data_IF_168917055474
#
_entry.id   IF_168917055474
#
_cell.length_a   1.000
_cell.length_b   1.000
_cell.length_c   1.000
_cell.angle_alpha   90.00
_cell.angle_beta   90.00
_cell.angle_gamma   90.00
#
_symmetry.space_group_name_H-M   'P 1'
#
loop_
_entity.id
_entity.type
_entity.pdbx_description
1 polymer ?
#
# COMPACT_ATOMS: atom_id res chain seq x y z
N UNK A 1 25.29 -42.72 72.04
CA UNK A 1 26.19 -42.59 70.49
C UNK A 1 25.25 -42.72 69.62
N UNK A 2 24.98 -41.49 68.66
CA UNK A 2 25.36 -41.35 67.29
C UNK A 2 25.09 -42.40 66.45
N UNK A 3 24.53 -42.58 65.43
CA UNK A 3 24.07 -41.37 63.77
C UNK A 3 22.32 -42.36 63.80
N UNK A 4 21.43 -41.46 63.27
CA UNK A 4 21.39 -40.66 61.88
C UNK A 4 21.52 -41.46 60.09
N UNK A 5 19.75 -41.31 59.73
CA UNK A 5 19.97 -41.46 58.49
C UNK A 5 20.44 -42.99 57.69
N UNK A 6 19.65 -43.21 56.36
CA UNK A 6 18.82 -42.71 55.40
C UNK A 6 18.51 -43.64 54.72
N UNK A 7 17.61 -44.01 54.98
CA UNK A 7 16.42 -44.38 53.43
C UNK A 7 16.74 -43.47 52.00
N UNK A 8 17.23 -43.79 51.27
CA UNK A 8 16.59 -43.27 49.94
C UNK A 8 16.41 -44.68 48.64
N UNK A 9 15.22 -43.87 48.78
CA UNK A 9 14.40 -44.08 46.92
C UNK A 9 15.42 -43.72 46.09
N UNK A 10 15.19 -44.56 44.78
CA UNK A 10 15.41 -43.68 43.70
C UNK A 10 14.52 -43.92 43.12
N UNK A 11 13.60 -42.86 43.50
CA UNK A 11 12.04 -41.93 42.16
C UNK A 11 12.73 -41.84 41.01
N UNK A 12 12.87 -42.27 39.86
CA UNK A 12 13.22 -42.22 38.53
C UNK A 12 12.26 -41.06 38.15
N UNK A 13 12.55 -40.24 38.19
CA UNK A 13 12.16 -38.58 37.50
C UNK A 13 11.98 -38.72 36.11
N UNK A 14 11.43 -39.28 35.15
CA UNK A 14 11.29 -39.23 33.56
C UNK A 14 10.86 -37.96 33.31
N UNK A 15 11.79 -37.09 33.47
CA UNK A 15 11.76 -35.46 33.07
C UNK A 15 11.49 -35.99 31.49
N UNK A 16 9.89 -35.81 30.62
CA UNK A 16 9.59 -35.69 29.12
C UNK A 16 9.29 -34.54 28.90
N UNK A 17 10.65 -34.11 28.58
CA UNK A 17 10.66 -32.25 27.67
C UNK A 17 9.48 -32.32 26.71
N UNK A 18 8.57 -31.95 26.52
CA UNK A 18 7.24 -31.35 25.51
C UNK A 18 8.40 -30.36 24.79
N UNK A 19 9.15 -30.23 24.26
CA UNK A 19 10.05 -29.18 23.11
C UNK A 19 8.44 -28.95 22.14
N UNK A 20 7.16 -28.18 23.19
CA UNK A 20 6.65 -27.45 22.07
C UNK A 20 7.38 -26.99 20.69
N UNK A 21 7.33 -27.68 19.53
CA UNK A 21 7.62 -27.19 18.21
C UNK A 21 6.72 -25.88 18.16
N UNK A 22 7.12 -24.50 18.43
CA UNK A 22 6.48 -23.34 18.11
C UNK A 22 7.57 -23.36 16.47
N UNK A 23 6.39 -23.36 15.35
CA UNK A 23 6.65 -23.00 14.14
C UNK A 23 7.25 -21.95 13.87
N UNK A 24 8.58 -21.39 13.69
CA UNK A 24 9.02 -19.91 13.23
C UNK A 24 8.07 -19.28 12.86
N UNK A 25 7.55 -18.20 12.81
CA UNK A 25 6.93 -17.27 12.14
C UNK A 25 7.42 -17.47 10.73
N UNK A 26 6.60 -17.72 9.84
CA UNK A 26 7.11 -17.49 8.09
C UNK A 26 7.26 -16.68 7.73
N UNK A 27 8.25 -16.16 7.99
CA UNK A 27 8.88 -14.52 7.21
C UNK A 27 8.22 -14.38 6.09
N UNK A 28 7.11 -14.13 5.20
CA UNK A 28 6.73 -13.67 3.98
C UNK A 28 7.63 -12.51 3.46
N UNK A 29 9.13 -12.73 2.52
CA UNK A 29 9.51 -11.61 2.23
C UNK A 29 8.38 -10.84 1.32
N UNK A 30 8.74 -9.58 1.19
CA UNK A 30 8.04 -8.63 0.58
C UNK A 30 7.71 -8.98 -1.24
N UNK A 31 6.83 -9.15 -1.70
CA UNK A 31 6.51 -9.76 -2.94
C UNK A 31 7.43 -8.74 -3.53
N UNK A 32 7.88 -7.60 -3.31
CA UNK A 32 8.61 -6.75 -3.93
C UNK A 32 9.13 -5.83 -3.73
N UNK A 33 9.89 -4.89 -3.72
CA UNK A 33 11.44 -3.90 -3.49
C UNK A 33 10.44 -2.44 -2.56
N UNK A 34 9.69 -2.76 -2.66
CA UNK A 34 8.41 -1.77 -1.83
C UNK A 34 8.89 -1.82 -0.10
N UNK A 35 8.89 -3.49 -0.13
CA UNK A 35 9.05 -4.05 1.16
C UNK A 35 7.53 -3.64 2.13
N UNK A 36 6.67 -3.76 1.54
CA UNK A 36 5.66 -3.85 2.53
C UNK A 36 4.34 -4.89 1.92
N UNK A 37 4.36 -4.86 -0.12
CA UNK A 37 3.21 -5.54 -0.19
C UNK A 37 3.46 -7.21 0.05
N UNK A 38 2.68 -7.79 0.31
CA UNK A 38 2.91 -9.23 0.73
C UNK A 38 3.23 -9.53 2.40
N UNK A 39 3.77 -8.66 3.20
CA UNK A 39 3.82 -8.90 4.75
C UNK A 39 3.12 -9.16 5.00
N UNK A 40 3.12 -10.41 6.08
CA UNK A 40 1.60 -10.41 6.89
C UNK A 40 1.39 -9.07 8.09
N UNK A 41 0.10 -9.44 8.40
CA UNK A 41 -0.21 -8.11 9.51
C UNK A 41 0.86 -8.43 10.90
N UNK A 42 1.30 -8.99 11.15
CA UNK A 42 2.68 -9.26 12.22
C UNK A 42 3.74 -8.85 11.58
N UNK A 43 4.24 -9.19 10.42
CA UNK A 43 5.33 -8.87 9.65
C UNK A 43 5.58 -7.22 10.14
N UNK A 44 4.63 -6.37 9.66
CA UNK A 44 3.87 -5.17 9.61
C UNK A 44 3.82 -4.26 10.89
N UNK A 45 3.53 -5.36 11.71
CA UNK A 45 3.72 -4.62 13.27
C UNK A 45 5.33 -5.31 13.91
N UNK A 46 5.78 -6.11 12.94
CA UNK A 46 7.29 -6.01 14.06
C UNK A 46 8.09 -4.88 12.81
N UNK A 47 7.97 -4.85 12.16
CA UNK A 47 8.53 -3.41 10.83
C UNK A 47 8.44 -2.32 11.77
N UNK A 48 7.11 -1.82 11.96
CA UNK A 48 6.73 -0.24 11.89
C UNK A 48 6.39 -0.20 13.99
N UNK A 49 6.06 -1.23 14.32
CA UNK A 49 5.06 -1.26 15.88
C UNK A 49 4.10 -1.61 15.66
N UNK A 50 2.98 -1.34 17.02
CA UNK A 50 1.75 -1.03 17.18
C UNK A 50 1.01 0.08 16.35
N UNK A 51 0.00 -0.57 15.41
CA UNK A 51 -0.52 0.97 14.98
C UNK A 51 -1.12 1.85 15.60
N UNK A 52 -1.55 2.96 15.49
CA UNK A 52 -1.71 4.22 16.02
C UNK A 52 -3.07 4.08 15.83
N UNK A 53 -4.06 3.22 14.79
CA UNK A 53 -5.53 3.27 15.21
C UNK A 53 -5.61 2.02 13.96
N UNK A 54 -6.76 1.42 14.17
CA UNK A 54 -7.14 0.07 13.06
C UNK A 54 -8.55 1.35 12.81
N UNK A 55 -8.88 1.43 11.30
CA UNK A 55 -10.13 1.75 10.60
C UNK A 55 -10.46 0.66 10.13
N UNK A 56 -11.71 0.64 10.17
CA UNK A 56 -12.88 -0.18 9.03
C UNK A 56 -13.25 0.76 8.12
N UNK A 57 -13.48 0.31 6.85
CA UNK A 57 -14.15 1.40 5.64
C UNK A 57 -15.30 0.48 5.17
N UNK A 58 -16.64 1.16 5.38
CA UNK A 58 -17.56 1.15 4.46
C UNK A 58 -17.54 1.47 2.87
N UNK A 59 -16.82 0.65 2.08
CA UNK A 59 -16.83 1.05 0.61
C UNK A 59 -17.72 2.12 0.34
N UNK A 60 -18.91 2.02 0.47
CA UNK A 60 -20.06 2.29 -0.68
C UNK A 60 -20.29 4.07 0.45
N UNK A 61 -19.62 4.56 1.75
CA UNK A 61 -19.64 5.92 1.78
C UNK A 61 -18.70 6.10 2.50
N UNK A 62 -17.61 6.16 2.32
CA UNK A 62 -16.24 6.59 2.34
C UNK A 62 -16.27 7.41 3.85
N UNK A 63 -17.09 5.91 4.96
CA UNK A 63 -16.98 6.26 6.09
C UNK A 63 -16.17 5.82 6.75
N UNK A 64 -15.18 6.13 8.00
CA UNK A 64 -13.90 5.69 8.02
C UNK A 64 -14.75 5.81 9.68
N UNK A 65 -14.57 4.42 10.59
CA UNK A 65 -14.30 4.06 11.78
C UNK A 65 -12.87 3.99 12.24
N UNK A 66 -12.83 4.70 13.67
CA UNK A 66 -11.34 4.19 13.78
C UNK A 66 -11.14 3.52 15.47
N UNK A 67 -10.83 2.84 15.67
CA UNK A 67 -10.86 1.49 16.89
C UNK A 67 -9.47 1.96 17.18
N UNK A 68 -9.26 1.91 18.58
CA UNK A 68 -7.98 1.65 19.36
C UNK A 68 -7.42 0.08 19.25
N UNK A 69 -6.29 -0.58 19.17
CA UNK A 69 -5.64 -1.66 18.77
C UNK A 69 -6.45 -2.90 19.65
N UNK A 70 -6.54 -1.90 20.93
CA UNK A 70 -7.35 -3.05 22.08
C UNK A 70 -8.77 -3.20 22.05
N UNK A 71 -9.25 -2.10 21.74
CA UNK A 71 -10.82 -2.26 21.21
C UNK A 71 -10.76 -2.80 19.79
N UNK A 72 -10.14 -2.69 18.86
CA UNK A 72 -10.79 -3.49 17.41
C UNK A 72 -10.32 -5.55 17.80
N UNK A 73 -10.19 -5.88 18.51
CA UNK A 73 -9.65 -7.48 18.91
C UNK A 73 -11.46 -8.04 18.88
N UNK A 74 -12.06 -7.19 19.95
CA UNK A 74 -13.14 -7.48 20.27
C UNK A 74 -14.43 -7.03 19.22
N UNK A 75 -13.82 -6.31 18.41
CA UNK A 75 -14.57 -5.29 17.04
C UNK A 75 -14.66 -6.82 16.13
N UNK A 76 -13.55 -7.22 15.95
CA UNK A 76 -13.09 -8.15 14.97
C UNK A 76 -13.98 -8.99 14.92
N UNK A 77 -13.98 -9.84 15.55
CA UNK A 77 -14.69 -11.20 16.37
C UNK A 77 -16.94 -11.15 16.08
N UNK A 78 -16.55 -9.66 15.65
CA UNK A 78 -18.29 -9.73 16.00
C UNK A 78 -18.36 -9.57 14.35
N UNK A 79 -17.23 -8.88 13.38
CA UNK A 79 -18.00 -8.88 11.88
C UNK A 79 -17.94 -9.79 11.10
N UNK A 80 -18.89 -9.90 10.32
CA UNK A 80 -19.27 -10.93 9.65
C UNK A 80 -18.38 -10.98 8.17
N UNK A 81 -17.65 -9.85 8.18
CA UNK A 81 -16.36 -9.40 7.02
C UNK A 81 -15.41 -8.92 7.84
N UNK A 82 -14.33 -9.53 8.32
CA UNK A 82 -13.28 -8.90 8.96
C UNK A 82 -11.98 -8.26 8.61
N UNK A 83 -12.06 -8.46 7.27
CA UNK A 83 -11.17 -8.40 6.58
C UNK A 83 -10.77 -6.70 6.11
N UNK A 84 -12.06 -6.16 6.68
CA UNK A 84 -11.85 -4.60 6.15
C UNK A 84 -11.12 -3.61 6.95
N UNK A 85 -10.17 -4.32 8.56
CA UNK A 85 -9.56 -3.40 8.69
C UNK A 85 -8.30 -3.19 8.33
N UNK A 86 -8.25 -1.49 8.23
CA UNK A 86 -6.82 -0.94 8.33
C UNK A 86 -5.78 -0.30 9.22
N UNK A 87 -4.66 -0.88 9.34
CA UNK A 87 -3.98 -0.63 10.41
C UNK A 87 -3.11 0.96 9.63
N UNK A 88 -3.62 1.49 10.60
CA UNK A 88 -3.06 3.19 10.58
C UNK A 88 -1.39 3.69 11.09
N UNK A 89 -0.73 4.21 10.39
CA UNK A 89 0.22 5.15 10.99
C UNK A 89 0.65 5.73 10.64
N UNK A 90 0.69 7.28 11.36
CA UNK A 90 0.89 8.49 11.28
C UNK A 90 1.97 9.35 11.69
N UNK A 91 3.04 9.68 10.87
CA UNK A 91 4.44 10.81 11.06
C UNK A 91 4.41 11.91 10.81
N UNK A 92 4.92 12.80 11.49
CA UNK A 92 5.13 14.08 10.94
C UNK A 92 6.68 14.34 10.45
N UNK A 93 6.60 14.36 9.07
CA UNK A 93 7.92 14.63 8.22
C UNK A 93 8.08 15.66 7.32
N UNK A 94 9.14 16.80 7.74
CA UNK A 94 9.35 18.11 6.75
C UNK A 94 8.21 19.14 6.98
N UNK A 95 7.22 18.69 8.64
CA UNK A 95 6.51 19.91 8.79
C UNK A 95 4.50 18.94 7.57
N UNK A 96 4.59 18.02 7.19
CA UNK A 96 3.40 17.38 6.68
C UNK A 96 3.39 16.10 7.53
N UNK A 97 2.11 15.87 7.60
CA UNK A 97 1.23 14.39 8.43
C UNK A 97 1.82 13.36 7.12
N UNK A 98 2.24 12.58 7.33
CA UNK A 98 2.06 11.13 6.01
C UNK A 98 1.63 10.22 7.18
N UNK A 99 0.47 9.99 6.53
CA UNK A 99 -0.37 8.98 7.28
C UNK A 99 -0.51 7.68 6.15
N UNK A 100 -0.04 6.54 6.64
CA UNK A 100 -0.15 5.39 6.14
C UNK A 100 -1.03 4.22 6.52
N UNK A 101 -1.54 3.31 5.49
CA UNK A 101 -2.75 2.88 5.49
C UNK A 101 -2.71 1.51 5.05
N UNK A 102 -2.55 0.39 5.80
CA UNK A 102 -2.20 -0.77 5.31
C UNK A 102 -3.52 -1.58 5.30
N UNK A 103 -3.77 -1.76 3.68
CA UNK A 103 -5.33 -2.57 3.02
C UNK A 103 -4.37 -4.26 3.30
N UNK A 104 -5.66 -5.18 3.87
CA UNK A 104 -4.96 -6.96 4.05
C UNK A 104 -5.82 -7.49 3.01
N UNK A 105 -5.48 -8.66 2.84
CA UNK A 105 -6.36 -9.10 2.21
C UNK A 105 -6.01 -10.75 3.07
N UNK A 106 -7.20 -11.90 3.19
CA UNK A 106 -7.00 -12.97 3.51
C UNK A 106 -6.45 -13.98 2.84
N UNK A 107 -6.02 -14.69 3.64
CA UNK A 107 -5.20 -15.92 2.74
C UNK A 107 -6.31 -17.11 2.76
N UNK A 108 -7.19 -17.21 1.65
CA UNK A 108 -8.30 -17.77 1.37
C UNK A 108 -8.23 -20.06 1.38
N UNK A 109 -6.45 -19.72 1.08
CA UNK A 109 -5.94 -20.88 0.92
C UNK A 109 -6.16 -21.88 2.49
N UNK A 110 -5.88 -21.29 3.19
CA UNK A 110 -5.96 -21.87 5.12
C UNK A 110 -7.14 -21.68 5.42
N UNK A 111 -7.72 -23.28 5.93
CA UNK A 111 -8.91 -23.70 6.30
C UNK A 111 -8.97 -23.54 7.18
N UNK A 112 -8.70 -21.94 8.02
CA UNK A 112 -8.89 -21.98 9.73
C UNK A 112 -10.28 -20.03 9.85
N UNK A 113 -10.56 -20.77 10.76
CA UNK A 113 -11.72 -19.59 11.11
C UNK A 113 -11.03 -18.14 10.85
N UNK A 114 -9.97 -17.85 11.12
CA UNK A 114 -8.84 -16.38 11.10
C UNK A 114 -7.32 -16.83 10.43
N UNK A 115 -7.77 -16.14 9.12
CA UNK A 115 -6.75 -16.75 8.29
C UNK A 115 -5.46 -15.52 8.29
N UNK A 116 -4.90 -15.93 7.83
CA UNK A 116 -3.33 -15.30 7.92
C UNK A 116 -3.89 -13.72 6.89
N UNK A 117 -3.36 -12.21 7.38
CA UNK A 117 -3.65 -11.28 6.63
C UNK A 117 -2.54 -10.62 5.92
N UNK A 118 -2.42 -10.81 4.40
CA UNK A 118 -1.12 -10.33 3.82
C UNK A 118 -1.66 -8.50 3.11
N UNK A 119 -0.67 -7.89 3.27
CA UNK A 119 -0.47 -6.59 2.87
C UNK A 119 -0.79 -6.53 1.29
N UNK A 120 -2.32 -6.22 0.78
CA UNK A 120 -2.76 -6.22 -0.38
C UNK A 120 -2.41 -4.58 -1.40
N UNK A 121 -2.54 -3.73 -0.50
CA UNK A 121 -2.60 -2.32 -0.93
C UNK A 121 -1.89 -1.54 0.45
N UNK A 122 -0.99 -0.74 0.17
CA UNK A 122 -0.73 0.50 0.96
C UNK A 122 -1.10 2.27 0.59
N UNK A 123 -1.56 2.47 1.36
CA UNK A 123 -2.13 3.95 0.98
C UNK A 123 -1.95 4.94 1.89
N UNK A 124 -0.46 6.15 1.31
CA UNK A 124 -0.33 6.86 2.06
C UNK A 124 -0.98 8.24 1.82
N UNK A 125 -1.10 8.81 2.42
CA UNK A 125 -2.30 10.03 2.42
C UNK A 125 -1.12 11.21 3.00
N UNK A 126 -0.91 12.65 2.61
CA UNK A 126 -0.47 13.50 2.79
C UNK A 126 -1.35 15.12 3.35
N UNK A 127 -0.94 15.44 4.45
CA UNK A 127 -1.75 16.41 4.88
C UNK A 127 -0.65 17.45 5.04
N UNK A 128 -0.72 18.79 4.58
CA UNK A 128 -1.10 19.22 3.07
C UNK A 128 -0.54 18.18 2.60
N UNK A 129 -1.41 18.21 1.17
CA UNK A 129 -0.81 18.12 -0.05
C UNK A 129 0.73 18.43 -0.33
N UNK A 130 1.45 17.60 -0.88
CA UNK A 130 2.93 18.03 -1.19
C UNK A 130 3.09 17.71 -2.71
N UNK A 131 4.47 18.62 -3.38
CA UNK A 131 4.55 18.36 -4.56
C UNK A 131 4.93 17.32 -5.13
N UNK A 132 5.33 16.49 -6.09
CA UNK A 132 5.58 15.70 -6.58
C UNK A 132 6.90 15.00 -6.23
N UNK A 133 7.61 15.73 -6.37
CA UNK A 133 9.31 16.12 -6.31
C UNK A 133 9.65 15.65 -4.84
N UNK A 134 8.57 15.98 -3.69
CA UNK A 134 8.94 15.81 -2.20
C UNK A 134 8.65 14.84 -1.48
N UNK A 135 8.06 14.09 -2.80
CA UNK A 135 7.44 12.18 -2.31
C UNK A 135 8.51 11.62 -1.98
N UNK A 136 9.56 11.25 -2.28
CA UNK A 136 10.89 10.11 -1.92
C UNK A 136 11.30 10.75 -0.90
N UNK A 137 11.45 11.84 -0.53
CA UNK A 137 11.87 12.50 0.50
C UNK A 137 11.01 12.54 1.75
N UNK A 138 9.79 12.14 1.53
CA UNK A 138 8.63 11.63 2.29
C UNK A 138 8.57 10.19 2.50
N UNK A 139 8.55 9.40 1.89
CA UNK A 139 8.00 8.28 1.88
C UNK A 139 9.64 7.41 1.41
N UNK A 140 10.31 6.92 2.00
CA UNK A 140 11.11 6.12 1.94
C UNK A 140 11.11 4.89 1.18
N UNK A 141 10.19 4.11 1.00
CA UNK A 141 9.93 2.89 0.48
C UNK A 141 9.22 3.23 -1.35
N UNK A 142 8.00 4.62 -1.38
CA UNK A 142 8.57 4.90 -2.67
C UNK A 142 9.98 5.44 -3.31
N UNK A 143 10.13 4.28 -4.12
CA UNK A 143 11.67 4.61 -4.94
C UNK A 143 10.93 4.65 -6.47
N UNK A 144 10.70 5.50 -6.80
CA UNK A 144 9.99 5.13 -8.48
C UNK A 144 11.31 4.71 -9.49
N UNK A 145 11.49 4.40 -10.44
CA UNK A 145 12.02 4.20 -11.58
C UNK A 145 12.33 5.84 -12.36
N UNK A 146 13.15 5.95 -12.38
CA UNK A 146 13.95 7.23 -13.45
C UNK A 146 14.18 7.29 -14.40
N UNK A 147 14.12 6.31 -14.98
CA UNK A 147 14.41 6.07 -16.74
C UNK A 147 13.35 6.90 -17.66
N UNK A 148 13.26 8.02 -18.33
CA UNK A 148 12.40 8.72 -19.15
C UNK A 148 11.25 7.50 -19.89
N UNK A 149 11.69 6.45 -20.36
CA UNK A 149 11.07 5.50 -20.95
C UNK A 149 10.53 4.33 -19.98
N UNK A 150 10.34 4.35 -18.56
CA UNK A 150 9.83 3.60 -17.95
C UNK A 150 8.28 3.83 -17.68
N UNK A 151 7.59 2.87 -17.98
CA UNK A 151 6.12 3.40 -17.69
C UNK A 151 5.78 3.89 -16.85
N UNK A 152 4.92 4.93 -17.64
CA UNK A 152 4.37 5.67 -16.60
C UNK A 152 2.89 6.64 -17.61
N UNK A 153 1.72 6.61 -16.96
CA UNK A 153 0.73 6.87 -17.18
C UNK A 153 -0.12 7.68 -16.36
N UNK A 154 -1.30 8.50 -16.96
CA UNK A 154 -1.84 9.55 -16.38
C UNK A 154 -3.22 9.50 -16.76
N UNK A 155 -4.15 9.84 -15.67
CA UNK A 155 -5.49 10.01 -15.69
C UNK A 155 -5.69 11.61 -15.56
N UNK A 156 -6.73 12.22 -15.41
CA UNK A 156 -7.20 13.70 -15.14
C UNK A 156 -6.94 13.57 -13.27
N UNK A 157 -6.69 12.18 -12.74
CA UNK A 157 -6.98 12.16 -11.23
C UNK A 157 -5.80 11.82 -10.55
N UNK A 158 -5.03 11.07 -11.87
CA UNK A 158 -4.04 10.47 -10.99
C UNK A 158 -2.61 10.28 -11.94
N UNK A 159 -1.66 9.79 -11.38
CA UNK A 159 -0.45 8.91 -12.26
C UNK A 159 -0.13 7.86 -11.83
N UNK A 160 0.52 6.92 -12.86
CA UNK A 160 0.41 5.82 -12.29
C UNK A 160 2.09 5.22 -12.82
N UNK A 161 2.63 4.71 -12.09
CA UNK A 161 4.33 3.94 -12.39
C UNK A 161 4.38 3.03 -11.99
N UNK A 162 5.19 2.34 -12.57
CA UNK A 162 5.46 0.55 -13.01
C UNK A 162 7.08 0.39 -12.76
N UNK A 163 7.15 -0.29 -11.40
CA UNK A 163 8.61 -0.95 -11.36
C UNK A 163 8.63 -2.49 -11.34
N UNK A 164 9.91 -2.59 -11.38
CA UNK A 164 10.62 -3.64 -11.16
C UNK A 164 9.92 -4.91 -12.35
N UNK A 165 10.69 -5.88 -12.30
CA UNK A 165 9.70 -7.27 -13.21
C UNK A 165 8.84 -8.08 -11.86
N UNK A 166 7.50 -7.87 -12.93
CA UNK A 166 6.30 -8.54 -12.26
C UNK A 166 6.94 -9.89 -11.27
N UNK A 167 6.09 -10.36 -10.52
CA UNK A 167 5.98 -11.30 -9.49
C UNK A 167 5.26 -12.44 -9.58
N UNK A 168 5.54 -13.40 -9.38
CA UNK A 168 4.30 -14.71 -9.27
C UNK A 168 3.42 -14.54 -8.14
N UNK A 169 4.51 -14.56 -6.59
CA UNK A 169 3.75 -14.25 -5.38
C UNK A 169 2.57 -13.40 -5.46
N UNK A 170 2.89 -12.55 -5.61
CA UNK A 170 1.56 -11.29 -5.76
C UNK A 170 0.42 -11.72 -6.77
N UNK A 171 0.22 -12.73 -7.01
CA UNK A 171 -1.03 -13.53 -7.56
C UNK A 171 -2.22 -13.77 -6.29
N UNK A 172 -1.13 -13.65 -5.26
CA UNK A 172 -2.05 -14.61 -4.04
C UNK A 172 -2.89 -13.00 -3.29
N UNK A 173 -2.83 -11.99 -4.07
CA UNK A 173 -3.09 -10.30 -2.95
C UNK A 173 -4.00 -10.05 -4.20
N UNK A 174 -4.20 -10.48 -5.43
CA UNK A 174 -4.52 -10.21 -6.21
C UNK A 174 -6.05 -10.56 -6.95
N UNK A 175 -7.34 -9.51 -6.49
CA UNK A 175 -8.73 -10.00 -6.72
C UNK A 175 -9.46 -10.07 -8.13
N UNK A 176 -8.25 -10.19 -9.05
CA UNK A 176 -8.90 -10.34 -10.70
C UNK A 176 -9.15 -11.49 -11.22
N UNK A 177 -10.27 -11.76 -11.91
CA UNK A 177 -10.83 -13.09 -12.53
C UNK A 177 -10.07 -13.29 -13.58
N UNK A 178 -9.15 -12.88 -14.45
CA UNK A 178 -7.99 -13.65 -14.94
C UNK A 178 -6.58 -13.65 -14.42
N UNK A 179 -6.53 -13.63 -13.04
CA UNK A 179 -5.04 -13.26 -12.47
C UNK A 179 -4.06 -14.06 -12.64
N UNK A 180 -4.52 -15.71 -13.27
CA UNK A 180 -3.19 -16.31 -13.61
C UNK A 180 -2.47 -16.07 -15.21
N UNK A 181 -3.49 -15.24 -15.64
CA UNK A 181 -2.59 -15.31 -16.86
C UNK A 181 -1.69 -13.54 -17.23
N UNK A 182 -2.04 -13.10 -15.62
CA UNK A 182 -1.48 -11.34 -15.67
C UNK A 182 -0.22 -11.84 -15.05
N UNK A 183 1.30 -10.05 -16.03
CA UNK A 183 1.89 -10.06 -15.68
C UNK A 183 1.85 -8.98 -14.26
N UNK A 184 1.96 -9.64 -13.09
CA UNK A 184 1.48 -8.74 -11.99
C UNK A 184 2.83 -7.52 -11.37
N UNK A 185 2.83 -6.29 -11.59
CA UNK A 185 3.71 -5.54 -11.43
C UNK A 185 3.51 -4.86 -10.22
N UNK A 186 4.70 -4.35 -9.34
CA UNK A 186 4.59 -2.74 -8.37
C UNK A 186 4.39 -1.80 -9.05
N UNK A 187 3.83 -1.41 -8.39
CA UNK A 187 2.53 0.08 -9.24
C UNK A 187 2.45 1.03 -7.99
N UNK A 188 2.97 2.19 -8.28
CA UNK A 188 2.49 3.59 -7.42
C UNK A 188 1.90 4.30 -8.19
N UNK A 189 0.90 4.48 -7.45
CA UNK A 189 -0.36 5.61 -8.07
C UNK A 189 -0.78 6.61 -7.25
N UNK A 190 -0.27 7.74 -7.55
CA UNK A 190 -0.61 9.35 -7.09
C UNK A 190 -1.79 9.71 -7.52
N UNK A 191 -2.42 10.49 -6.56
CA UNK A 191 -3.76 10.73 -6.52
C UNK A 191 -3.77 12.82 -6.41
N UNK A 192 -4.07 12.85 -7.16
CA UNK A 192 -4.96 14.02 -6.88
C UNK A 192 -6.38 14.59 -6.53
N UNK A 193 -6.80 14.71 -5.54
CA UNK A 193 -8.38 15.34 -5.03
C UNK A 193 -8.68 16.18 -5.99
N UNK A 194 -7.37 17.49 -6.15
CA UNK A 194 -8.33 18.51 -6.89
C UNK A 194 -8.39 18.01 -8.37
N UNK A 195 -7.60 17.13 -8.69
CA UNK A 195 -7.73 16.52 -10.52
C UNK A 195 -5.79 17.19 -10.64
N UNK A 196 -5.48 16.60 -11.21
CA UNK A 196 -4.00 16.86 -11.83
C UNK A 196 -4.02 17.99 -13.02
N UNK A 197 -3.02 19.12 -12.90
CA UNK A 197 -3.35 19.92 -14.47
C UNK A 197 -3.07 19.20 -15.48
N UNK A 198 -3.48 19.61 -16.24
CA UNK A 198 -3.48 19.40 -18.45
C UNK A 198 -1.57 19.23 -18.22
N UNK A 199 -1.06 20.58 -17.64
CA UNK A 199 0.34 20.35 -18.12
C UNK A 199 0.89 19.75 -16.90
N UNK A 200 1.28 18.64 -16.48
CA UNK A 200 2.20 17.83 -15.36
C UNK A 200 3.23 18.41 -15.26
N UNK A 201 4.33 18.92 -13.61
CA UNK A 201 5.49 19.62 -13.53
C UNK A 201 5.57 18.54 -12.62
N UNK A 202 6.91 18.47 -11.91
CA UNK A 202 7.13 17.84 -10.63
C UNK A 202 6.73 18.70 -9.07
N UNK A 203 6.22 20.03 -9.90
CA UNK A 203 5.29 20.90 -8.71
C UNK A 203 4.47 20.72 -8.50
N UNK A 204 3.51 19.85 -9.47
CA UNK A 204 2.17 19.34 -9.32
C UNK A 204 1.67 18.35 -7.80
N UNK A 205 0.36 19.14 -7.54
CA UNK A 205 0.33 18.64 -5.84
C UNK A 205 -0.55 17.24 -6.17
N UNK A 206 0.39 16.38 -4.90
CA UNK A 206 -0.08 14.73 -4.86
C UNK A 206 -1.00 15.08 -3.59
N UNK A 207 -1.91 13.84 -2.86
CA UNK A 207 -2.60 14.03 -1.79
C UNK A 207 -2.34 12.98 -1.25
N UNK A 208 -2.23 12.12 -2.03
CA UNK A 208 -2.19 10.17 -1.92
C UNK A 208 -1.47 9.48 -2.71
N UNK A 209 -0.58 8.65 -2.29
CA UNK A 209 0.29 7.26 -2.97
C UNK A 209 -0.31 6.27 -2.54
N UNK A 210 -0.40 5.33 -3.41
CA UNK A 210 -0.84 4.01 -3.26
C UNK A 210 0.02 3.31 -4.02
N UNK A 211 0.45 2.04 -2.93
CA UNK A 211 1.11 1.13 -3.50
C UNK A 211 0.28 0.07 -3.87
N UNK A 212 0.56 -0.44 -5.26
CA UNK A 212 -0.49 -1.37 -5.06
C UNK A 212 0.38 -2.93 -6.43
N UNK A 213 -0.76 -3.17 -6.86
CA UNK A 213 -0.07 -4.42 -7.76
C UNK A 213 -1.17 -4.62 -9.16
N UNK A 214 -0.31 -4.45 -10.03
CA UNK A 214 -1.44 -3.69 -11.54
C UNK A 214 -0.40 -4.47 -12.61
N UNK A 215 -0.94 -5.07 -13.53
CA UNK A 215 -0.80 -5.83 -14.64
C UNK A 215 -0.65 -4.65 -16.29
N UNK A 216 0.90 -4.53 -15.92
CA UNK A 216 1.15 -3.44 -17.62
C UNK A 216 0.43 -3.64 -18.52
N UNK A 217 0.33 -5.11 -19.17
CA UNK A 217 -0.30 -5.81 -20.14
C UNK A 217 -1.51 -5.48 -20.09
N UNK A 218 -2.38 -5.56 -19.56
CA UNK A 218 -4.03 -4.69 -19.50
C UNK A 218 -4.22 -3.68 -19.10
N UNK A 219 -3.17 -2.77 -18.28
CA UNK A 219 -2.91 -1.42 -18.57
C UNK A 219 -2.99 -0.88 -20.75
N UNK A 220 -2.17 -1.47 -21.12
CA UNK A 220 -2.07 -1.20 -22.78
C UNK A 220 -3.63 -1.87 -23.26
N UNK A 221 -4.13 -2.75 -22.85
CA UNK A 221 -5.53 -3.32 -22.91
C UNK A 221 -6.86 -2.32 -23.22
N UNK A 222 -7.10 -2.07 -22.00
CA UNK A 222 -7.82 -1.18 -21.20
C UNK A 222 -7.28 0.46 -21.49
N UNK A 223 -6.14 0.58 -21.44
CA UNK A 223 -5.72 1.96 -21.24
C UNK A 223 -5.90 3.14 -22.48
N UNK A 224 -6.85 2.37 -23.87
CA UNK A 224 -7.15 3.61 -24.76
C UNK A 224 -7.78 4.56 -24.39
N UNK A 225 -8.66 4.94 -22.97
CA UNK A 225 -9.73 5.98 -22.66
C UNK A 225 -9.31 6.39 -21.14
N UNK A 226 -8.48 5.61 -20.43
CA UNK A 226 -8.21 6.07 -19.04
C UNK A 226 -6.69 5.91 -18.61
N UNK A 227 -5.61 5.76 -19.32
CA UNK A 227 -4.34 5.48 -19.12
C UNK A 227 -3.44 5.67 -20.03
N UNK A 228 -3.45 7.52 -20.27
CA UNK A 228 -2.07 8.38 -21.44
C UNK A 228 -1.00 8.17 -21.24
N UNK A 229 -0.16 7.60 -21.94
CA UNK A 229 1.31 7.34 -21.56
C UNK A 229 2.26 8.85 -21.70
N UNK A 230 2.83 8.77 -20.90
CA UNK A 230 3.56 10.11 -20.21
C UNK A 230 4.74 9.62 -19.86
N UNK A 231 5.82 10.53 -20.39
CA UNK A 231 7.08 10.50 -19.67
C UNK A 231 7.29 10.34 -18.60
N UNK A 232 8.38 9.45 -17.89
CA UNK A 232 8.32 9.20 -16.38
C UNK A 232 8.42 10.66 -15.93
N UNK A 233 7.72 11.10 -14.77
CA UNK A 233 8.30 12.17 -13.81
C UNK A 233 9.02 12.62 -12.86
N UNK A 234 9.61 11.03 -12.63
CA UNK A 234 10.62 11.30 -12.41
C UNK A 234 12.04 11.11 -12.87
N UNK A 235 12.11 10.79 -14.12
CA UNK A 235 12.91 11.60 -14.97
C UNK A 235 13.63 12.80 -15.01
N UNK A 236 15.34 12.83 -15.53
CA UNK A 236 15.44 13.81 -15.22
C UNK A 236 15.05 14.60 -16.71
N UNK A 237 15.14 14.04 -17.74
CA UNK A 237 14.31 14.94 -18.88
C UNK A 237 13.12 15.41 -18.38
N UNK A 238 12.00 14.60 -17.97
CA UNK A 238 10.84 15.29 -17.47
C UNK A 238 10.93 16.91 -16.79
N UNK A 239 11.77 16.71 -15.58
CA UNK A 239 12.34 17.63 -14.31
C UNK A 239 13.01 18.89 -15.44
N UNK A 240 13.37 19.17 -16.97
CA UNK A 240 13.82 19.73 -17.67
C UNK A 240 13.01 19.94 -18.62
N UNK A 241 11.99 20.03 -18.47
CA UNK A 241 10.74 19.99 -19.38
C UNK A 241 10.70 22.16 -19.49
N UNK A 242 9.91 22.45 -20.64
CA UNK A 242 9.79 24.34 -20.81
C UNK A 242 8.70 24.12 -19.87
N UNK A 243 8.73 25.49 -19.31
CA UNK A 243 7.14 25.58 -18.46
C UNK A 243 6.20 25.38 -19.98
N UNK A 244 4.98 25.16 -19.02
CA UNK A 244 3.43 25.19 -19.63
C UNK A 244 3.36 26.18 -20.90
N UNK A 245 3.08 25.90 -21.83
CA UNK A 245 2.63 26.61 -23.27
C UNK A 245 1.73 27.95 -22.32
N UNK A 246 1.65 28.94 -22.74
CA UNK A 246 0.93 29.97 -21.73
C UNK A 246 -1.11 29.87 -22.44
N UNK A 247 -2.19 29.54 -21.57
CA UNK A 247 -3.40 29.16 -21.86
C UNK A 247 -3.71 30.14 -23.26
N UNK A 248 -4.03 29.43 -24.38
CA UNK A 248 -4.63 30.25 -25.17
C UNK A 248 -6.03 31.31 -24.38
N UNK A 249 -5.73 32.22 -25.09
CA UNK A 249 -7.58 33.53 -24.25
C UNK A 249 -8.39 32.95 -24.97
N UNK A 250 -9.38 32.43 -24.21
CA UNK A 250 -10.45 32.24 -24.33
C UNK A 250 -11.13 33.58 -24.93
N UNK A 251 -11.34 34.18 -26.55
CA UNK A 251 -12.12 35.07 -26.80
C UNK A 251 -13.50 34.66 -26.75
N UNK A 252 -14.12 35.30 -25.39
CA UNK A 252 -15.62 35.23 -25.54
C UNK A 252 -16.61 35.71 -26.88
N UNK A 253 -16.77 34.61 -27.29
CA UNK A 253 -18.12 35.74 -28.20
C UNK A 253 -18.76 36.61 -27.74
N UNK A 254 -18.90 37.54 -28.67
CA UNK A 254 -19.79 39.19 -28.29
C UNK A 254 -21.10 38.45 -29.31
N UNK A 255 -22.10 38.50 -28.47
CA UNK A 255 -23.38 38.49 -28.76
C UNK A 255 -23.38 39.69 -30.15
N UNK A 256 -23.74 39.38 -31.72
CA UNK A 256 -24.55 39.96 -32.19
C UNK A 256 -26.13 40.25 -32.28
N UNK A 257 -26.15 41.12 -32.05
CA UNK A 257 -28.04 41.44 -31.75
C UNK A 257 -27.83 42.05 -33.13
N UNK A 258 -29.44 41.35 -33.94
CA UNK A 258 -30.29 41.90 -35.32
C UNK A 258 -30.43 43.10 -34.72
N UNK A 259 -30.33 44.30 -35.79
CA UNK A 259 -30.94 46.30 -35.48
C UNK A 259 -32.33 46.11 -35.69
#
# INVERSE_FOLDING_TARGET
>A
MQRLCSQQTPLFLLLTASLLLVPPPASSKPFFEDGFLGLTQEEVHAKLGTPHAIRSRKAALRVFSYYSPKDWKKYFSKLVSPQNGEDVYTYSRNGVQVRYSFVYKPDFREAVDFPTLHVKRVEVEFTPSVPLKAIPALVNEFNPSVGPKDPAFRSNLWVLLFKGPPSKEAELVVEEWDKADGKWSLAYQLFSVNGLPDYLTVNSSIDRLEFNIQSLSRIHQIGRHTHEPIMNPYSVEFAQRPPAPPKPKKTIPVPVYAE
#
